data_IF_591914175840
#
_entry.id   IF_591914175840
#
_cell.length_a   1.000
_cell.length_b   1.000
_cell.length_c   1.000
_cell.angle_alpha   90.00
_cell.angle_beta   90.00
_cell.angle_gamma   90.00
#
_symmetry.space_group_name_H-M   'P 1'
#
loop_
_entity.id
_entity.type
_entity.pdbx_description
1 polymer ?
#
# COMPACT_ATOMS: atom_id res chain seq x y z
N UNK A 1 -14.53 -17.17 -2.54
CA UNK A 1 -14.45 -16.09 -1.66
C UNK A 1 -12.82 -15.10 -1.58
N UNK A 2 -12.19 -15.99 -0.41
CA UNK A 2 -11.05 -15.34 0.02
C UNK A 2 -10.02 -14.52 -0.53
N UNK A 3 -9.49 -14.62 -1.75
CA UNK A 3 -8.98 -14.07 -2.88
C UNK A 3 -9.10 -12.72 -2.93
N UNK A 4 -10.75 -12.90 -3.21
CA UNK A 4 -11.58 -11.08 -3.42
C UNK A 4 -11.08 -10.62 -2.96
N UNK A 5 -11.14 -10.76 -1.27
CA UNK A 5 -11.33 -9.77 -0.02
C UNK A 5 -9.60 -9.96 -0.01
N UNK A 6 -8.31 -10.43 -0.48
CA UNK A 6 -7.03 -10.43 0.21
C UNK A 6 -6.59 -9.58 -1.08
N UNK A 7 -6.94 -9.18 -1.99
CA UNK A 7 -6.89 -8.40 -3.67
C UNK A 7 -7.29 -6.81 -3.20
N UNK A 8 -8.70 -7.04 -2.46
CA UNK A 8 -9.36 -5.59 -2.03
C UNK A 8 -8.90 -4.75 -0.97
N UNK A 9 -8.35 -5.77 0.23
CA UNK A 9 -7.70 -5.48 1.21
C UNK A 9 -5.94 -5.25 0.64
N UNK A 10 -5.82 -5.09 0.24
CA UNK A 10 -4.48 -5.00 -0.71
C UNK A 10 -4.15 -3.72 -1.27
N UNK A 11 -5.53 -3.12 -2.20
CA UNK A 11 -5.83 -2.13 -2.48
C UNK A 11 -5.90 -0.95 -1.48
N UNK A 12 -7.14 -1.29 -0.18
CA UNK A 12 -7.18 -0.60 0.29
C UNK A 12 -5.98 -0.13 1.52
N UNK A 13 -5.17 -0.96 1.82
CA UNK A 13 -3.71 -0.51 2.45
C UNK A 13 -3.18 0.03 1.70
N UNK A 14 -3.00 0.17 0.02
CA UNK A 14 -2.48 0.74 -0.89
C UNK A 14 -3.23 2.35 -1.30
N UNK A 15 -4.11 2.71 -0.98
CA UNK A 15 -4.60 3.50 -1.31
C UNK A 15 -4.55 4.48 -0.02
N UNK A 16 -4.52 3.50 1.35
CA UNK A 16 -4.19 4.43 2.49
C UNK A 16 -3.28 4.94 3.02
N UNK A 17 -2.13 3.79 2.77
CA UNK A 17 -0.63 4.37 2.30
C UNK A 17 -0.19 5.83 1.99
N UNK A 18 -1.15 5.87 0.34
CA UNK A 18 -0.79 6.74 -0.65
C UNK A 18 -1.37 7.71 -0.32
N UNK A 19 -2.53 8.06 0.56
CA UNK A 19 -3.34 8.77 1.09
C UNK A 19 -2.32 9.59 2.30
N UNK A 20 -1.99 9.47 3.11
CA UNK A 20 -1.19 9.66 4.32
C UNK A 20 0.31 9.90 3.49
N UNK A 21 1.14 9.30 2.90
CA UNK A 21 2.00 9.83 2.08
C UNK A 21 2.12 11.18 1.52
N UNK A 22 0.62 11.32 0.65
CA UNK A 22 0.70 12.63 0.36
C UNK A 22 0.08 13.98 1.38
N UNK A 23 -0.51 13.40 2.40
CA UNK A 23 -0.82 14.21 3.68
C UNK A 23 0.85 14.54 4.27
N UNK A 24 1.18 13.96 4.53
CA UNK A 24 2.42 13.81 4.96
C UNK A 24 3.54 14.88 4.05
N UNK A 25 3.67 14.42 3.03
CA UNK A 25 4.30 15.52 1.83
C UNK A 25 3.93 17.03 1.66
N UNK A 26 2.45 17.18 1.80
CA UNK A 26 2.13 18.35 1.64
C UNK A 26 1.86 18.71 3.17
N UNK A 27 1.86 18.44 4.21
CA UNK A 27 1.84 19.44 5.73
C UNK A 27 3.44 18.92 6.30
N UNK A 28 4.23 18.51 6.15
CA UNK A 28 5.37 18.60 6.34
C UNK A 28 6.78 19.14 5.21
N UNK A 29 6.46 18.54 4.36
CA UNK A 29 7.67 19.10 3.43
C UNK A 29 7.21 20.28 2.59
N UNK A 30 5.91 20.55 1.92
CA UNK A 30 5.52 22.28 1.21
C UNK A 30 5.16 23.14 2.30
N UNK A 31 4.88 22.87 3.56
CA UNK A 31 4.38 23.63 4.14
C UNK A 31 5.00 23.85 5.46
N UNK A 32 6.02 25.13 5.73
CA UNK A 32 6.64 25.40 6.55
C UNK A 32 5.95 25.42 8.14
N UNK A 33 6.22 24.00 8.74
CA UNK A 33 6.11 23.20 9.93
C UNK A 33 7.25 23.38 11.23
N UNK A 34 7.01 22.73 12.10
CA UNK A 34 7.88 22.53 13.10
C UNK A 34 8.76 21.00 12.56
N UNK A 35 10.10 21.11 12.92
CA UNK A 35 10.75 20.13 13.11
C UNK A 35 10.05 18.91 12.54
N UNK A 36 10.75 17.54 11.90
CA UNK A 36 10.14 16.10 12.07
C UNK A 36 9.87 15.97 13.43
N UNK A 37 9.20 15.22 14.63
CA UNK A 37 9.18 14.63 14.93
C UNK A 37 9.52 13.24 15.43
N UNK A 38 10.35 12.36 16.30
CA UNK A 38 10.65 10.73 16.32
C UNK A 38 9.53 10.32 15.81
N UNK A 39 8.02 10.68 16.48
CA UNK A 39 7.06 9.99 15.80
C UNK A 39 6.57 10.67 14.50
N UNK A 40 7.12 11.25 13.61
CA UNK A 40 6.96 11.71 12.45
C UNK A 40 7.50 10.73 11.32
N UNK A 41 8.82 10.63 11.96
CA UNK A 41 9.73 9.49 10.80
C UNK A 41 9.14 8.25 11.38
N UNK A 42 8.38 7.75 12.29
CA UNK A 42 8.27 6.23 12.76
C UNK A 42 7.20 6.15 12.01
N UNK A 43 6.04 6.98 11.83
CA UNK A 43 4.57 7.33 11.25
C UNK A 43 4.93 6.70 9.60
N UNK A 44 5.94 7.96 9.01
CA UNK A 44 6.24 7.92 7.75
C UNK A 44 7.12 6.34 7.48
N UNK A 45 7.57 5.69 8.24
CA UNK A 45 8.06 4.52 8.07
C UNK A 45 7.27 3.39 7.50
N UNK A 46 6.02 3.26 8.96
CA UNK A 46 5.12 2.73 8.90
C UNK A 46 4.11 2.88 7.85
N UNK A 47 4.23 4.41 7.31
CA UNK A 47 3.06 3.91 6.19
C UNK A 47 4.02 3.70 5.10
N UNK A 48 5.40 3.66 5.22
CA UNK A 48 6.07 2.78 3.51
C UNK A 48 5.86 1.58 3.98
N UNK A 49 5.81 0.68 4.95
CA UNK A 49 5.77 -0.38 5.49
C UNK A 49 4.54 -1.05 4.87
N UNK A 50 3.35 -0.58 5.01
CA UNK A 50 2.16 -0.66 4.64
C UNK A 50 1.95 -0.75 3.15
N UNK A 51 2.44 0.52 2.94
CA UNK A 51 2.41 0.77 1.01
C UNK A 51 3.30 -0.67 0.47
N UNK A 52 4.42 -1.20 1.35
CA UNK A 52 5.20 -2.27 0.60
C UNK A 52 4.18 -3.50 0.45
N UNK A 53 3.24 -3.57 1.49
CA UNK A 53 2.57 -4.94 2.16
C UNK A 53 1.30 -4.83 1.47
N UNK A 54 0.75 -3.58 1.55
CA UNK A 54 -0.36 -3.63 0.37
C UNK A 54 0.28 -4.22 -1.09
N UNK A 55 1.22 -3.70 -2.13
CA UNK A 55 1.19 -3.98 -3.01
C UNK A 55 1.67 -5.34 -3.07
N UNK A 56 2.13 -6.02 -2.21
CA UNK A 56 2.97 -6.78 -2.19
C UNK A 56 1.47 -8.51 -2.10
N UNK A 57 0.43 -8.00 -1.42
CA UNK A 57 -0.93 -8.58 -1.32
C UNK A 57 -1.74 -8.75 -2.39
N UNK A 58 -1.84 -7.30 -3.04
CA UNK A 58 -2.34 -6.93 -4.85
C UNK A 58 -1.41 -8.35 -5.26
N UNK A 59 -0.27 -8.00 -5.72
CA UNK A 59 0.59 -8.96 -6.57
C UNK A 59 0.27 -10.53 -6.53
N UNK A 60 0.66 -10.47 -5.42
CA UNK A 60 0.26 -11.81 -4.68
C UNK A 60 -0.92 -12.50 -5.07
N UNK A 61 -2.08 -11.80 -4.41
CA UNK A 61 -3.56 -12.31 -5.49
C UNK A 61 -2.98 -12.51 -6.85
N UNK A 62 -2.95 -11.38 -7.53
CA UNK A 62 -2.64 -11.50 -8.89
C UNK A 62 -2.42 -12.62 -9.47
N UNK A 63 -1.18 -12.94 -9.15
CA UNK A 63 -0.56 -14.16 -9.89
C UNK A 63 -1.34 -15.68 -8.71
N UNK A 64 -1.61 -15.61 -8.11
CA UNK A 64 -2.73 -16.51 -7.85
C UNK A 64 -4.40 -17.06 -8.50
N UNK A 65 -4.57 -15.61 -8.99
CA UNK A 65 -5.34 -15.52 -10.33
C UNK A 65 -5.22 -16.35 -11.50
N UNK A 66 -3.74 -15.97 -11.93
CA UNK A 66 -2.89 -16.78 -13.06
C UNK A 66 -3.18 -17.88 -12.97
N UNK A 67 -2.58 -18.65 -11.88
CA UNK A 67 -2.26 -20.01 -11.72
C UNK A 67 -3.23 -20.62 -11.97
N UNK A 68 -4.51 -20.17 -11.51
CA UNK A 68 -5.79 -20.79 -11.62
C UNK A 68 -6.44 -21.01 -12.59
N UNK A 69 -6.21 -20.00 -13.99
CA UNK A 69 -6.68 -20.17 -15.21
C UNK A 69 -6.19 -21.42 -15.59
N UNK A 70 -6.87 -22.03 -16.65
CA UNK A 70 -6.59 -23.49 -17.24
C UNK A 70 -5.50 -22.44 -18.74
N UNK A 71 -4.17 -23.52 -18.58
CA UNK A 71 -3.17 -22.73 -19.46
C UNK A 71 -4.28 -22.72 -21.04
N UNK A 72 -4.23 -21.21 -21.46
CA UNK A 72 -5.10 -21.37 -22.88
C UNK A 72 -4.74 -22.13 -23.98
N UNK A 73 -5.36 -22.39 -24.98
CA UNK A 73 -5.04 -23.07 -25.90
C UNK A 73 -4.22 -21.94 -26.53
N UNK A 74 -3.45 -22.76 -27.10
CA UNK A 74 -2.63 -21.98 -28.81
C UNK A 74 -2.88 -22.53 -29.63
#
# INVERSE_FOLDING_TARGET
>A
MIYNRQKVTGWIMVIVAAAYLAYFLRVRVLLPGPLLTGQDWFNLITAIAVLIIGIANVRLAAMRAQNRRPPSPK
#
